data_IF_492394472692
#
_entry.id   IF_492394472692
#
_cell.length_a   1.000
_cell.length_b   1.000
_cell.length_c   1.000
_cell.angle_alpha   90.00
_cell.angle_beta   90.00
_cell.angle_gamma   90.00
#
_symmetry.space_group_name_H-M   'P 1'
#
loop_
_entity.id
_entity.type
_entity.pdbx_description
1 polymer ?
#
# COMPACT_ATOMS: atom_id res chain seq x y z
N UNK A 1 18.54 -7.61 -9.85
CA UNK A 1 19.13 -6.71 -8.51
C UNK A 1 18.75 -5.45 -9.12
N UNK A 2 17.59 -4.54 -9.12
CA UNK A 2 16.46 -3.53 -9.21
C UNK A 2 15.32 -3.51 -8.60
N UNK A 3 14.88 -4.35 -7.76
CA UNK A 3 13.01 -4.26 -7.45
C UNK A 3 12.85 -3.34 -6.96
N UNK A 4 11.84 -2.61 -7.76
CA UNK A 4 11.10 -1.47 -6.65
C UNK A 4 10.33 -2.31 -5.51
N UNK A 5 10.08 -1.23 -4.50
CA UNK A 5 9.10 -1.89 -3.37
C UNK A 5 8.76 -0.62 -3.29
N UNK A 6 7.37 -0.70 -2.89
CA UNK A 6 6.38 0.35 -2.12
C UNK A 6 5.40 -0.20 -1.18
N UNK A 7 5.38 0.95 0.11
CA UNK A 7 4.77 0.98 1.22
C UNK A 7 3.76 1.84 1.31
N UNK A 8 2.54 1.58 1.57
CA UNK A 8 1.26 3.10 1.59
C UNK A 8 1.21 2.73 2.69
N UNK A 9 0.63 3.91 3.90
CA UNK A 9 0.18 3.73 4.85
C UNK A 9 -1.16 4.73 4.40
N UNK A 10 -2.10 4.61 5.84
CA UNK A 10 -3.34 4.82 4.98
C UNK A 10 -4.10 5.20 6.31
N UNK A 11 -4.70 5.96 6.70
CA UNK A 11 -6.09 6.18 7.84
C UNK A 11 -7.43 5.42 6.81
N UNK A 12 -8.14 4.78 7.95
CA UNK A 12 -9.23 4.33 7.69
C UNK A 12 -10.38 4.24 8.41
N UNK A 13 -11.23 4.37 8.07
CA UNK A 13 -12.64 4.09 8.71
C UNK A 13 -13.76 2.90 8.55
N UNK A 14 -13.27 2.18 7.79
CA UNK A 14 -13.62 1.15 7.09
C UNK A 14 -13.03 -0.28 8.51
N UNK A 15 -14.44 -1.68 8.21
CA UNK A 15 -14.51 -2.33 9.28
C UNK A 15 -13.08 -3.54 8.92
N UNK A 16 -12.67 -4.41 9.71
CA UNK A 16 -11.48 -5.15 9.54
C UNK A 16 -11.53 -6.25 8.14
N UNK A 17 -13.32 -6.29 7.88
CA UNK A 17 -13.69 -7.17 7.22
C UNK A 17 -13.17 -6.51 5.95
N UNK A 18 -13.33 -5.44 5.81
CA UNK A 18 -13.25 -4.40 4.32
C UNK A 18 -11.75 -4.15 4.19
N UNK A 19 -10.76 -4.19 5.56
CA UNK A 19 -9.60 -4.15 4.92
C UNK A 19 -9.31 -5.90 4.79
N UNK A 20 -9.66 -6.78 4.98
CA UNK A 20 -9.37 -7.92 4.58
C UNK A 20 -9.36 -8.28 3.06
N UNK A 21 -10.52 -7.69 2.76
CA UNK A 21 -11.09 -7.39 1.37
C UNK A 21 -9.93 -7.20 0.16
N UNK A 22 -9.25 -5.91 0.70
CA UNK A 22 -8.51 -5.05 0.65
C UNK A 22 -7.16 -6.09 0.20
N UNK A 23 -6.81 -6.60 1.06
CA UNK A 23 -5.50 -7.42 1.31
C UNK A 23 -5.33 -8.42 0.16
N UNK A 24 -6.28 -8.94 -0.42
CA UNK A 24 -6.61 -9.65 -1.50
C UNK A 24 -6.39 -9.29 -2.94
N UNK A 25 -6.32 -7.72 -3.08
CA UNK A 25 -6.81 -6.88 -4.50
C UNK A 25 -5.34 -7.21 -4.76
N UNK A 26 -5.41 -7.48 -6.09
CA UNK A 26 -4.05 -7.68 -7.34
C UNK A 26 -3.35 -6.20 -6.79
N UNK A 27 -1.96 -6.82 -6.70
CA UNK A 27 -0.92 -6.12 -6.34
C UNK A 27 -0.53 -5.89 -5.59
N UNK A 28 -1.43 -6.14 -3.96
CA UNK A 28 -0.76 -6.41 -2.79
C UNK A 28 -0.16 -7.51 -2.26
N UNK A 29 0.81 -7.77 -1.68
CA UNK A 29 2.06 -8.21 -1.37
C UNK A 29 1.53 -8.77 0.15
N UNK A 30 1.50 -7.55 0.72
CA UNK A 30 1.04 -7.79 2.34
C UNK A 30 0.09 -6.43 2.95
N UNK A 31 -1.31 -6.78 3.87
CA UNK A 31 -1.53 -6.05 5.05
C UNK A 31 -1.32 -5.68 6.21
N UNK A 32 -1.42 -5.02 7.21
CA UNK A 32 -1.27 -5.15 8.18
C UNK A 32 -1.35 -3.70 9.24
N UNK A 33 -1.69 -3.98 10.54
CA UNK A 33 -2.66 -2.56 11.11
C UNK A 33 -1.13 -2.41 12.42
N UNK A 34 -1.67 -1.08 11.84
CA UNK A 34 -0.39 -0.21 13.23
C UNK A 34 -1.13 0.72 13.86
N UNK A 35 -0.21 0.75 15.28
CA UNK A 35 -0.09 1.14 16.29
C UNK A 35 0.04 2.91 16.68
N UNK A 36 0.13 3.55 15.41
CA UNK A 36 0.98 4.70 15.16
C UNK A 36 -0.51 5.83 14.80
N UNK A 37 0.43 6.21 13.93
CA UNK A 37 -0.50 7.73 13.10
C UNK A 37 -1.45 7.04 12.49
N UNK A 38 -1.09 6.30 11.56
CA UNK A 38 -1.74 5.28 10.55
C UNK A 38 -2.41 4.03 11.08
N UNK A 39 -3.57 3.34 10.24
CA UNK A 39 -4.17 2.79 10.77
C UNK A 39 -3.66 1.20 10.32
N UNK A 40 -3.41 1.48 9.16
CA UNK A 40 -2.53 0.48 8.00
C UNK A 40 -1.32 0.34 7.57
N UNK A 41 -0.97 -0.69 6.99
CA UNK A 41 0.28 -0.82 6.36
C UNK A 41 -0.25 -1.40 5.14
N UNK A 42 0.19 -1.44 3.61
CA UNK A 42 -0.01 -2.04 2.73
C UNK A 42 1.30 -1.85 1.76
N UNK A 43 1.90 -3.46 2.00
CA UNK A 43 3.25 -3.31 1.17
C UNK A 43 2.81 -3.84 -0.37
N UNK A 44 3.17 -3.39 -1.42
CA UNK A 44 2.56 -3.79 -2.58
C UNK A 44 3.73 -4.96 -3.49
N UNK A 45 3.23 -5.28 -3.92
CA UNK A 45 4.67 -6.47 -5.16
C UNK A 45 5.39 -5.49 -5.79
N UNK A 46 6.07 -6.67 -6.17
CA UNK A 46 7.06 -5.77 -6.83
C UNK A 46 6.85 -5.51 -8.58
N UNK A 47 5.58 -6.48 -8.97
CA UNK A 47 5.38 -5.57 -10.53
C UNK A 47 4.10 -4.81 -9.96
N UNK A 48 3.89 -4.38 -8.77
CA UNK A 48 2.94 -3.21 -8.67
C UNK A 48 3.64 -1.64 -7.68
N UNK A 49 5.26 -2.19 -7.17
CA UNK A 49 5.76 -0.88 -6.95
C UNK A 49 6.81 0.22 -7.63
N UNK A 50 6.17 0.05 -8.85
CA UNK A 50 6.72 1.36 -9.32
C UNK A 50 5.80 2.56 -9.11
N UNK A 51 6.91 3.75 -9.36
CA UNK A 51 6.26 5.25 -9.15
C UNK A 51 4.45 5.14 -9.42
N UNK A 52 4.74 4.76 -10.28
CA UNK A 52 3.36 5.31 -11.47
C UNK A 52 2.13 4.46 -11.00
N UNK A 53 2.59 3.15 -10.81
CA UNK A 53 1.70 1.96 -10.58
C UNK A 53 1.12 2.01 -8.82
N UNK A 54 2.02 2.28 -7.66
CA UNK A 54 1.96 2.64 -6.65
C UNK A 54 0.64 3.72 -6.68
N UNK A 55 1.09 4.89 -7.26
CA UNK A 55 -0.08 6.08 -7.54
C UNK A 55 -0.92 5.85 -7.93
N UNK A 56 -1.39 4.51 -9.18
CA UNK A 56 -2.47 3.99 -9.87
C UNK A 56 -3.31 3.69 -8.56
N UNK A 57 -2.68 2.93 -7.87
CA UNK A 57 -2.85 1.81 -6.85
C UNK A 57 -4.05 3.44 -5.64
N UNK A 58 -3.23 3.82 -5.10
CA UNK A 58 -3.64 5.04 -4.37
C UNK A 58 -4.72 5.23 -4.92
N UNK A 59 -4.62 6.23 -5.84
CA UNK A 59 -5.96 6.60 -6.63
C UNK A 59 -7.31 6.10 -6.71
N UNK A 60 -7.55 4.41 -7.03
CA UNK A 60 -8.33 3.61 -7.20
C UNK A 60 -8.72 3.48 -5.22
N UNK A 61 -7.82 3.30 -4.05
CA UNK A 61 -8.06 3.22 -3.06
C UNK A 61 -8.97 4.40 -2.54
N UNK A 62 -8.61 6.07 -3.04
CA UNK A 62 -9.43 6.90 -2.94
C UNK A 62 -10.55 6.82 -3.60
N UNK A 63 -10.33 7.02 -4.88
CA UNK A 63 -11.99 6.74 -5.64
C UNK A 63 -12.86 5.70 -5.23
N UNK A 64 -12.20 4.68 -4.34
CA UNK A 64 -13.17 3.57 -3.59
C UNK A 64 -13.91 3.93 -2.34
N UNK A 65 -12.97 5.21 -1.94
CA UNK A 65 -13.06 6.02 -0.31
C UNK A 65 -12.90 4.85 0.75
N UNK A 66 -11.69 4.18 0.42
CA UNK A 66 -11.40 2.79 1.38
C UNK A 66 -10.33 3.85 2.60
N UNK A 67 -9.38 5.23 1.92
CA UNK A 67 -8.59 5.51 3.44
C UNK A 67 -9.17 7.46 3.06
N UNK A 68 -8.97 7.46 4.25
CA UNK A 68 -9.13 9.32 4.50
C UNK A 68 -8.09 9.89 4.35
N UNK A 69 -6.86 9.52 4.38
CA UNK A 69 -5.46 9.70 4.17
C UNK A 69 -4.73 8.65 3.90
N UNK A 70 -3.94 8.90 3.22
CA UNK A 70 -2.38 7.76 2.56
C UNK A 70 -1.62 8.92 2.29
N UNK A 71 -0.26 8.20 2.70
CA UNK A 71 0.99 8.29 2.68
C UNK A 71 1.75 6.87 1.79
N UNK A 72 2.17 7.40 0.69
CA UNK A 72 2.67 6.27 -0.24
C UNK A 72 4.75 6.47 -0.07
N UNK A 73 5.26 5.73 -0.23
CA UNK A 73 6.52 5.88 -0.05
C UNK A 73 6.84 4.45 -0.83
N UNK A 74 8.00 4.96 -1.80
CA UNK A 74 8.44 3.70 -2.85
C UNK A 74 9.77 4.04 -2.87
N UNK A 75 10.52 3.00 -2.88
CA UNK A 75 12.01 2.88 -3.28
C UNK A 75 12.61 1.83 -4.01
N UNK A 76 13.64 2.34 -5.19
CA UNK A 76 14.80 0.91 -5.46
C UNK A 76 15.52 -0.16 -4.37
N UNK A 77 15.11 -1.13 -4.38
CA UNK A 77 16.51 -1.94 -3.82
C UNK A 77 17.72 -1.94 -4.25
N UNK A 78 18.86 -0.98 -3.61
CA UNK A 78 19.61 -1.29 -4.28
C UNK A 78 20.89 -1.91 -3.38
N UNK A 79 21.90 -2.94 -4.02
CA UNK A 79 23.12 -4.20 -3.31
C UNK A 79 23.55 -3.31 -2.19
N UNK A 80 23.24 -4.46 -1.41
CA UNK A 80 24.46 -3.78 -0.37
C UNK A 80 26.08 -4.34 -0.74
N UNK A 81 26.74 -3.20 -0.90
CA UNK A 81 28.59 -3.32 -1.68
C UNK A 81 28.99 -4.52 -0.87
#
# INVERSE_FOLDING_TARGET
>A
MNAWNSVIFMKSNKSMSDMNAMAEWDGVEKMWSTSGDWDWCIKLDQKTSTPEKAEAFVARMREGHWATETQTNWWKEVPAK
#
